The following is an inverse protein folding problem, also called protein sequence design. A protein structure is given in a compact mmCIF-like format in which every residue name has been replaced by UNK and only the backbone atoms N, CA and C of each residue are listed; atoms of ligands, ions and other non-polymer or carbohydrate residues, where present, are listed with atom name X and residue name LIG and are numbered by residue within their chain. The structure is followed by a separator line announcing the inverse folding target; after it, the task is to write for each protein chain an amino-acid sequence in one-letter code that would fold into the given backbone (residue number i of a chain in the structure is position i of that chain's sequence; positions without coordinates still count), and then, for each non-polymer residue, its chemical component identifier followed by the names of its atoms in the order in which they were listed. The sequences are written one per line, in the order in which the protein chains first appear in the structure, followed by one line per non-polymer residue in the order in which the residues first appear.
data_IF_663150691806
#
_entry.id   IF_663150691806
#
_cell.length_a   1.000
_cell.length_b   1.000
_cell.length_c   1.000
_cell.angle_alpha   90.00
_cell.angle_beta   90.00
_cell.angle_gamma   90.00
#
_symmetry.space_group_name_H-M   'P 1'
#
loop_
_entity.id
_entity.type
_entity.pdbx_description
1 polymer ?
#
# COMPACT_ATOMS: atom_id res chain seq x y z
N UNK A 1 -42.38 -38.36 -0.26
CA UNK A 1 -41.61 -38.07 0.70
C UNK A 1 -40.91 -36.31 -0.75
N UNK A 2 -41.07 -35.66 0.14
CA UNK A 2 -41.11 -34.21 -0.72
C UNK A 2 -39.19 -33.66 0.03
N UNK A 3 -38.48 -33.62 -0.93
CA UNK A 3 -37.22 -32.95 -0.66
C UNK A 3 -37.19 -31.79 -0.68
N UNK A 4 -37.60 -31.07 0.50
CA UNK A 4 -37.05 -29.57 1.10
C UNK A 4 -35.79 -29.22 0.35
N UNK A 5 -36.14 -28.45 -0.78
CA UNK A 5 -34.80 -27.83 -1.19
C UNK A 5 -34.69 -26.52 -0.34
N UNK A 6 -33.42 -26.63 0.67
CA UNK A 6 -32.45 -25.78 1.34
C UNK A 6 -32.23 -24.67 0.94
N UNK A 7 -33.15 -23.24 0.88
CA UNK A 7 -32.16 -22.40 -0.09
C UNK A 7 -31.51 -21.41 0.69
N UNK A 8 -30.25 -21.91 0.25
CA UNK A 8 -29.15 -21.16 0.84
C UNK A 8 -29.09 -19.77 0.26
N UNK A 9 -29.79 -19.46 1.18
CA UNK A 9 -29.66 -17.45 1.54
C UNK A 9 -28.27 -16.98 1.62
N UNK A 10 -27.56 -16.41 0.38
CA UNK A 10 -26.59 -15.93 0.21
C UNK A 10 -26.74 -14.98 1.54
N UNK A 11 -25.92 -14.60 2.14
CA UNK A 11 -25.28 -13.01 2.69
C UNK A 11 -25.35 -12.25 2.06
N UNK A 12 -26.03 -11.07 2.86
CA UNK A 12 -26.12 -9.94 1.74
C UNK A 12 -25.00 -9.52 1.16
N UNK A 13 -24.56 -9.18 0.26
CA UNK A 13 -23.46 -8.68 -0.11
C UNK A 13 -23.27 -6.87 0.40
N UNK A 14 -21.80 -6.49 0.95
CA UNK A 14 -22.12 -5.46 1.54
C UNK A 14 -22.40 -4.12 0.50
N UNK A 15 -23.38 -3.72 0.78
CA UNK A 15 -23.51 -2.02 0.89
C UNK A 15 -22.87 -0.78 0.88
N UNK A 16 -21.61 -0.94 0.00
CA UNK A 16 -20.78 0.41 0.51
C UNK A 16 -21.37 1.92 0.77
N UNK A 17 -22.58 2.08 -0.13
CA UNK A 17 -23.46 3.34 -0.07
C UNK A 17 -23.78 3.35 1.00
N UNK A 18 -24.65 2.46 1.16
CA UNK A 18 -25.06 2.44 2.94
C UNK A 18 -24.49 3.02 4.14
N UNK A 19 -23.11 1.92 4.16
CA UNK A 19 -21.87 1.91 5.00
C UNK A 19 -21.25 3.24 5.34
N UNK A 20 -21.19 4.07 3.89
CA UNK A 20 -20.95 5.31 4.45
C UNK A 20 -21.77 6.83 4.49
N UNK A 21 -23.31 6.20 3.95
CA UNK A 21 -24.04 6.87 4.83
C UNK A 21 -24.46 6.78 6.41
N UNK A 22 -24.24 5.48 7.01
CA UNK A 22 -24.53 5.06 8.19
C UNK A 22 -23.27 5.52 9.21
N UNK A 23 -22.12 5.69 8.46
CA UNK A 23 -20.79 5.97 8.97
C UNK A 23 -20.86 7.10 10.28
N UNK A 24 -21.33 7.07 11.62
CA UNK A 24 -20.72 7.83 11.94
C UNK A 24 -19.87 8.66 12.80
N UNK A 25 -18.77 8.06 12.42
CA UNK A 25 -17.03 8.26 12.77
C UNK A 25 -16.51 9.43 12.52
N UNK A 26 -15.40 9.85 12.11
CA UNK A 26 -14.54 10.74 11.60
C UNK A 26 -14.70 10.75 9.97
N UNK A 27 -15.22 11.29 9.33
CA UNK A 27 -15.12 11.22 8.01
C UNK A 27 -13.58 11.21 6.96
N UNK A 28 -12.88 11.98 8.21
CA UNK A 28 -11.15 12.31 7.26
C UNK A 28 -10.41 11.16 7.54
N UNK A 29 -10.85 10.36 8.80
CA UNK A 29 -9.86 9.40 9.28
C UNK A 29 -10.75 8.32 8.34
N UNK A 30 -11.97 8.15 7.81
CA UNK A 30 -12.41 6.83 6.82
C UNK A 30 -11.40 7.55 5.35
N UNK A 31 -11.53 8.69 5.01
CA UNK A 31 -10.89 9.36 3.94
C UNK A 31 -8.84 8.42 3.60
N UNK A 32 -8.67 9.12 5.09
CA UNK A 32 -7.38 8.81 4.97
C UNK A 32 -6.98 7.12 5.29
N UNK A 33 -7.36 6.52 5.94
CA UNK A 33 -7.46 5.09 6.59
C UNK A 33 -7.75 4.28 4.99
N UNK A 34 -8.51 4.66 3.84
CA UNK A 34 -8.96 4.13 2.70
C UNK A 34 -7.99 4.83 1.27
N UNK A 35 -7.14 5.85 1.67
CA UNK A 35 -6.27 6.17 0.91
C UNK A 35 -5.04 5.61 1.09
N UNK A 36 -4.57 5.16 2.59
CA UNK A 36 -3.10 4.14 2.94
C UNK A 36 -3.85 2.66 2.28
N UNK A 37 -4.84 1.97 2.68
CA UNK A 37 -5.27 0.73 2.49
C UNK A 37 -5.20 0.20 0.54
N UNK A 38 -5.57 1.67 0.34
CA UNK A 38 -5.92 1.54 -1.88
C UNK A 38 -3.81 1.59 -2.14
N UNK A 39 -3.04 2.58 -1.60
CA UNK A 39 -2.16 2.34 -2.09
C UNK A 39 -1.07 1.25 -1.51
N UNK A 40 -1.52 0.51 -0.29
CA UNK A 40 -1.05 -0.98 -0.14
C UNK A 40 -1.35 -1.89 -1.28
N UNK A 41 -2.96 -1.68 -1.47
CA UNK A 41 -3.18 -2.93 -2.42
C UNK A 41 -2.72 -2.64 -3.90
N UNK A 42 -2.69 -1.52 -4.17
CA UNK A 42 -1.89 -0.65 -5.80
C UNK A 42 -0.55 -1.28 -5.58
N UNK A 43 -0.13 -1.97 -4.53
CA UNK A 43 1.52 -3.05 -4.78
C UNK A 43 1.11 -4.43 -5.39
N UNK A 44 -0.63 -4.97 -5.09
CA UNK A 44 -0.86 -6.28 -5.65
C UNK A 44 -1.35 -6.41 -6.98
N UNK A 45 -0.67 -7.61 -7.33
CA UNK A 45 -0.98 -7.92 -9.07
C UNK A 45 -2.23 -7.71 -9.28
N UNK A 46 -3.16 -8.11 -8.66
CA UNK A 46 -4.58 -7.84 -8.84
C UNK A 46 -4.93 -6.36 -9.10
N UNK A 47 -4.27 -5.43 -8.41
CA UNK A 47 -4.99 -3.89 -8.17
C UNK A 47 -4.22 -2.89 -8.97
N UNK A 48 -2.57 -3.71 -9.31
CA UNK A 48 -1.73 -2.90 -9.84
C UNK A 48 -2.19 -2.04 -11.10
N UNK A 49 -3.05 -2.49 -12.18
CA UNK A 49 -3.48 -2.24 -13.33
C UNK A 49 -5.06 -1.80 -13.11
N UNK A 50 -5.75 -1.64 -11.97
CA UNK A 50 -7.06 -0.82 -11.76
C UNK A 50 -7.36 0.41 -11.71
N UNK A 51 -8.38 0.73 -11.91
CA UNK A 51 -8.87 2.35 -11.95
C UNK A 51 -8.43 2.64 -10.68
N UNK A 52 -8.05 3.94 -10.08
CA UNK A 52 -7.79 4.03 -8.65
C UNK A 52 -8.93 4.36 -8.48
N UNK A 53 -10.17 4.54 -8.73
CA UNK A 53 -11.60 4.99 -8.41
C UNK A 53 -12.26 3.25 -7.56
N UNK A 54 -11.83 2.28 -8.55
CA UNK A 54 -12.06 0.67 -8.04
C UNK A 54 -10.82 0.36 -6.68
N UNK A 55 -9.76 0.90 -6.71
CA UNK A 55 -9.26 0.59 -5.45
C UNK A 55 -9.72 0.63 -4.32
N UNK A 56 -10.09 2.60 -4.51
CA UNK A 56 -10.65 3.36 -3.03
C UNK A 56 -11.77 2.72 -2.72
N UNK A 57 -12.86 2.37 -3.53
CA UNK A 57 -13.73 1.01 -3.02
C UNK A 57 -13.68 0.33 -3.02
N UNK A 58 -13.06 -0.74 -3.16
CA UNK A 58 -13.02 -1.89 -2.65
C UNK A 58 -12.45 -1.62 -1.31
N UNK A 59 -10.90 -0.51 -0.86
CA UNK A 59 -10.42 -0.08 0.46
C UNK A 59 -11.48 0.59 1.57
N UNK A 60 -12.52 0.93 0.94
CA UNK A 60 -13.54 1.63 1.96
C UNK A 60 -14.30 0.79 2.29
N UNK A 61 -15.06 0.01 0.96
CA UNK A 61 -15.80 -1.43 1.99
C UNK A 61 -14.98 -2.46 2.77
N UNK A 62 -13.62 -2.70 2.34
CA UNK A 62 -12.95 -3.48 3.27
C UNK A 62 -12.95 -2.85 4.47
N UNK A 63 -12.50 -1.62 4.50
CA UNK A 63 -12.47 -0.89 6.26
C UNK A 63 -13.66 -0.69 6.90
N UNK A 64 -14.80 -0.42 5.92
CA UNK A 64 -16.57 -0.11 7.06
C UNK A 64 -16.76 -1.22 7.16
N UNK A 65 -16.38 -2.43 6.56
CA UNK A 65 -16.60 -4.21 7.12
C UNK A 65 -15.78 -4.51 7.87
N UNK A 66 -15.00 -3.61 8.55
CA UNK A 66 -14.06 -4.38 9.69
C UNK A 66 -13.20 -5.22 9.27
N UNK A 67 -12.77 -5.47 7.95
CA UNK A 67 -11.57 -6.63 7.52
C UNK A 67 -10.37 -6.35 8.01
N UNK A 68 -10.36 -4.99 8.27
CA UNK A 68 -8.76 -4.56 8.72
C UNK A 68 -9.11 -3.32 9.95
N UNK A 69 -8.29 -3.41 10.88
CA UNK A 69 -8.37 -2.45 12.25
C UNK A 69 -7.94 -0.97 12.07
N UNK A 70 -8.31 -0.04 12.08
CA UNK A 70 -7.25 1.17 12.17
C UNK A 70 -5.76 0.71 12.86
N UNK A 71 -5.53 0.27 13.70
CA UNK A 71 -4.32 -0.18 14.24
C UNK A 71 -3.93 -0.84 13.06
N UNK A 72 -4.13 -1.87 12.78
CA UNK A 72 -3.84 -3.01 11.99
C UNK A 72 -2.99 -2.32 10.47
N UNK A 73 -4.03 -0.99 9.98
CA UNK A 73 -3.45 -0.74 9.04
C UNK A 73 -2.56 0.56 9.16
N UNK A 74 -2.67 1.32 10.63
CA UNK A 74 -1.40 2.45 11.34
C UNK A 74 0.12 1.48 11.25
N UNK A 75 -0.11 0.53 11.77
CA UNK A 75 1.22 -0.58 12.02
C UNK A 75 1.46 -0.73 10.96
N UNK A 76 1.52 -1.42 9.87
CA UNK A 76 1.76 -1.74 8.44
C UNK A 76 2.16 -0.45 7.50
N UNK A 77 1.19 0.25 7.85
CA UNK A 77 1.91 2.01 6.95
C UNK A 77 3.55 2.96 7.90
N UNK A 78 3.37 2.23 9.26
CA UNK A 78 4.66 3.09 9.81
C UNK A 78 5.84 1.91 9.23
N UNK A 79 5.63 0.37 9.57
CA UNK A 79 6.90 -0.30 9.21
C UNK A 79 7.16 -0.29 7.99
N UNK A 80 6.50 -0.21 6.96
CA UNK A 80 6.89 -0.30 5.62
C UNK A 80 7.57 1.21 5.60
N UNK A 81 7.28 2.11 6.06
CA UNK A 81 7.76 3.67 5.97
C UNK A 81 9.13 3.80 6.55
N UNK A 82 8.93 2.87 7.32
CA UNK A 82 10.92 2.97 7.90
C UNK A 82 11.49 1.55 7.34
N UNK A 83 10.97 1.24 6.74
CA UNK A 83 11.87 0.67 5.55
C UNK A 83 12.07 1.08 4.33
N UNK A 84 11.36 2.08 3.90
CA UNK A 84 12.04 3.10 2.75
C UNK A 84 12.69 3.99 3.12
N UNK A 85 12.20 4.27 4.43
CA UNK A 85 13.77 5.04 4.98
C UNK A 85 15.13 4.22 4.97
N UNK A 86 15.13 3.41 5.43
CA UNK A 86 16.44 2.49 6.01
C UNK A 86 16.88 2.10 4.54
N UNK A 87 15.89 1.99 3.30
CA UNK A 87 16.21 1.88 2.03
C UNK A 87 17.11 3.33 1.25
N UNK A 88 16.75 3.97 1.59
CA UNK A 88 17.14 5.91 0.80
C UNK A 88 18.56 6.29 1.46
N UNK A 89 18.30 5.97 2.84
CA UNK A 89 20.00 5.90 3.93
C UNK A 89 20.83 5.10 3.02
N UNK A 90 20.62 4.03 3.29
CA UNK A 90 21.60 2.69 2.26
C UNK A 90 22.35 3.31 1.11
N UNK A 91 21.50 3.68 -0.08
CA UNK A 91 21.35 3.90 -1.37
C UNK A 91 22.08 5.26 -1.03
N UNK A 92 21.64 6.42 -0.12
CA UNK A 92 22.76 7.25 0.08
C UNK A 92 24.08 6.90 0.46
N UNK A 93 24.55 6.13 1.16
CA UNK A 93 25.58 5.71 1.88
C UNK A 93 26.30 5.38 0.50
N UNK A 94 25.95 4.26 -0.16
CA UNK A 94 26.33 3.56 -1.30
C UNK A 94 26.74 4.82 -2.58
N UNK A 95 26.10 6.13 -3.25
CA UNK A 95 26.13 6.71 -3.31
C UNK A 95 27.84 7.42 -3.02
N UNK A 96 27.90 7.67 -2.03
CA UNK A 96 28.90 8.82 -1.09
C UNK A 96 29.95 7.68 -1.41
N UNK A 97 29.75 6.40 -0.88
CA UNK A 97 31.18 5.47 -1.55
C UNK A 97 31.87 5.32 -2.85
N UNK A 98 30.86 5.42 -3.53
CA UNK A 98 31.28 5.48 -5.03
C UNK A 98 31.56 6.51 -5.39
N UNK A 99 31.55 7.48 -5.15
CA UNK A 99 31.84 9.05 -5.43
C UNK A 99 32.95 9.45 -4.87
N UNK A 100 33.32 8.78 -3.75
CA UNK A 100 34.32 9.04 -2.59
C UNK A 100 35.68 7.83 -3.26
N UNK A 101 35.08 7.05 -3.58
CA UNK A 101 36.38 6.05 -4.78
C UNK A 101 37.10 6.65 -5.48
N UNK A 102 38.30 6.82 -5.28
CA UNK A 102 39.69 7.88 -6.35
C UNK A 102 39.30 6.89 -7.78
N UNK A 103 39.22 8.22 -8.61
CA UNK A 103 39.56 7.76 -10.44
C UNK A 103 40.70 7.62 -10.23
N UNK A 104 41.45 6.34 -9.77
CA UNK A 104 42.68 5.67 -10.21
C UNK A 104 43.27 5.24 -11.53
N UNK A 105 42.61 5.91 -12.53
CA UNK A 105 43.31 6.03 -13.70
C UNK A 105 43.52 6.73 -14.52
N UNK A 106 44.65 7.01 -15.50
CA UNK A 106 45.00 8.40 -16.23
C UNK A 106 45.99 9.35 -15.42
N UNK A 107 47.17 8.91 -14.99
CA UNK A 107 48.19 9.82 -15.22
C UNK A 107 49.66 8.85 -15.00
N UNK A 108 49.17 7.92 -16.54
CA UNK A 108 50.20 7.07 -16.77
C UNK A 108 50.43 6.90 -18.15
N UNK A 109 50.80 8.77 -18.80
CA UNK A 109 51.01 8.78 -20.44
C UNK A 109 51.78 10.11 -20.44
N UNK A 110 52.71 10.59 -19.87
CA UNK A 110 53.26 11.59 -19.61
C UNK A 110 54.86 11.27 -19.36
N UNK A 111 55.85 11.46 -20.38
CA UNK A 111 57.49 11.57 -19.92
C UNK A 111 57.55 10.06 -20.72
N UNK A 112 58.09 10.11 -21.82
CA UNK A 112 59.52 9.70 -22.09
C UNK A 112 59.99 10.55 -23.34
N UNK A 113 61.39 10.94 -23.23
CA UNK A 113 62.28 11.72 -24.13
C UNK A 113 63.17 10.87 -24.79
#
# INVERSE_FOLDING_TARGET
MSAKKEEQTAAPAFNLEKAMMDYSGDKYELIVMASILAAQKGKNEEFRFQPRDKVIKASLAEYLAGKITREQLVETYMSERKLMEEKQAQEEKRLEQKAAAPRLELKLSGESL
#
